data_IF_666359380289
#
_entry.id   IF_666359380289
#
_cell.length_a   1.000
_cell.length_b   1.000
_cell.length_c   1.000
_cell.angle_alpha   90.00
_cell.angle_beta   90.00
_cell.angle_gamma   90.00
#
_symmetry.space_group_name_H-M   'P 1'
#
loop_
_entity.id
_entity.type
_entity.pdbx_description
1 polymer ?
#
# COMPACT_ATOMS: atom_id res chain seq x y z
N UNK A 1 16.33 8.70 -22.38
CA UNK A 1 16.07 7.33 -22.42
C UNK A 1 14.68 7.32 -21.63
N UNK A 2 13.40 6.73 -21.91
CA UNK A 2 12.08 6.01 -21.35
C UNK A 2 12.70 4.98 -21.10
N UNK A 3 12.87 4.84 -19.62
CA UNK A 3 12.65 3.52 -18.85
C UNK A 3 11.69 3.15 -19.55
N UNK A 4 11.45 1.90 -20.19
CA UNK A 4 10.55 1.11 -20.12
C UNK A 4 9.78 0.72 -18.88
N UNK A 5 8.42 0.99 -18.45
CA UNK A 5 8.10 0.45 -17.39
C UNK A 5 7.88 -0.53 -17.31
N UNK A 6 8.42 -1.47 -16.31
CA UNK A 6 8.58 -3.19 -16.13
C UNK A 6 7.18 -2.98 -15.60
N UNK A 7 6.42 -4.50 -16.53
CA UNK A 7 5.46 -4.71 -15.99
C UNK A 7 5.58 -5.72 -14.52
N UNK A 8 4.65 -4.70 -13.60
CA UNK A 8 5.24 -4.89 -12.25
C UNK A 8 3.51 -5.09 -11.84
N UNK A 9 3.48 -5.75 -10.84
CA UNK A 9 2.19 -6.44 -9.85
C UNK A 9 1.54 -5.23 -9.63
N UNK A 10 2.56 -4.07 -9.22
CA UNK A 10 1.75 -2.64 -8.65
C UNK A 10 1.78 -1.74 -9.42
N UNK A 11 1.65 -1.95 -11.05
CA UNK A 11 1.41 -0.50 -11.95
C UNK A 11 0.37 -0.19 -11.78
N UNK A 12 0.28 0.90 -11.98
CA UNK A 12 -0.62 1.95 -12.11
C UNK A 12 -1.23 2.69 -10.76
N UNK A 13 -0.66 1.72 -9.48
CA UNK A 13 -0.67 2.08 -7.82
C UNK A 13 -0.72 3.80 -7.89
N UNK A 14 0.22 4.52 -8.32
CA UNK A 14 0.22 5.58 -8.63
C UNK A 14 -0.76 6.86 -8.45
N UNK A 15 -1.59 6.12 -9.09
CA UNK A 15 -2.61 6.74 -9.60
C UNK A 15 -4.07 6.51 -8.94
N UNK A 16 -3.93 5.29 -8.60
CA UNK A 16 -4.94 4.59 -7.37
C UNK A 16 -4.84 5.07 -6.36
N UNK A 17 -3.41 5.39 -5.68
CA UNK A 17 -3.26 5.56 -4.41
C UNK A 17 -3.62 6.57 -3.77
N UNK A 18 -4.27 7.06 -2.25
CA UNK A 18 -4.64 7.91 -1.73
C UNK A 18 -3.12 8.99 -1.54
N UNK A 19 -3.66 10.07 -1.65
CA UNK A 19 -3.08 11.17 -1.63
C UNK A 19 -2.46 11.29 0.00
N UNK A 20 -2.21 12.51 0.58
CA UNK A 20 -1.59 12.83 2.07
C UNK A 20 -2.77 13.36 2.39
N UNK A 21 -3.67 14.22 2.24
CA UNK A 21 -4.64 14.70 2.83
C UNK A 21 -5.50 13.28 2.80
N UNK A 22 -5.89 12.34 1.76
CA UNK A 22 -6.36 11.44 1.40
C UNK A 22 -6.49 9.80 2.32
N UNK A 23 -5.24 10.23 2.76
CA UNK A 23 -4.40 9.54 3.94
C UNK A 23 -5.01 9.12 5.55
N UNK A 24 -5.48 10.70 5.52
CA UNK A 24 -5.88 11.22 6.68
C UNK A 24 -7.38 11.06 6.78
N UNK A 25 -8.22 11.13 5.93
CA UNK A 25 -9.68 10.89 6.10
C UNK A 25 -9.70 9.77 5.68
N UNK A 26 -9.18 8.72 5.09
CA UNK A 26 -9.35 7.10 4.98
C UNK A 26 -8.67 6.68 6.30
N UNK A 27 -8.07 7.26 6.90
CA UNK A 27 -7.72 6.58 8.40
C UNK A 27 -8.65 6.56 9.30
N UNK A 28 -9.18 8.29 9.39
CA UNK A 28 -10.16 8.32 10.49
C UNK A 28 -11.85 7.88 9.87
N UNK A 29 -12.15 7.35 8.50
CA UNK A 29 -13.08 6.33 7.89
C UNK A 29 -13.15 5.30 8.18
N UNK A 30 -11.73 4.43 7.31
CA UNK A 30 -11.46 2.73 7.57
C UNK A 30 -11.02 2.19 8.29
N UNK A 31 -10.25 3.26 9.35
CA UNK A 31 -9.33 2.87 10.31
C UNK A 31 -7.87 2.17 9.71
N UNK A 32 -7.31 1.42 10.67
CA UNK A 32 -5.95 0.57 10.46
C UNK A 32 -5.74 -0.23 9.64
N UNK A 33 -6.95 -0.69 9.10
CA UNK A 33 -7.55 -1.92 7.77
C UNK A 33 -6.82 -1.68 6.47
N UNK A 34 -6.32 -0.33 6.37
CA UNK A 34 -6.06 0.06 5.36
C UNK A 34 -4.71 0.29 5.02
N UNK A 35 -3.54 0.23 5.99
CA UNK A 35 -2.75 0.67 6.36
C UNK A 35 -1.82 -0.46 7.38
N UNK A 36 -0.69 -0.72 6.67
CA UNK A 36 0.30 -1.85 7.23
C UNK A 36 1.20 -0.96 7.84
N UNK A 37 1.22 -0.02 7.98
CA UNK A 37 2.46 0.31 9.32
C UNK A 37 1.97 0.97 10.86
N UNK A 38 2.92 1.24 11.44
CA UNK A 38 2.65 1.98 12.84
C UNK A 38 1.04 2.10 13.06
N UNK A 39 -0.04 2.44 14.00
CA UNK A 39 -1.28 2.75 13.75
C UNK A 39 -0.93 4.23 14.07
N UNK A 40 0.32 5.29 14.39
CA UNK A 40 0.73 6.58 14.40
C UNK A 40 0.99 7.01 12.80
N UNK A 41 1.29 6.45 12.04
CA UNK A 41 1.73 6.88 10.90
C UNK A 41 0.82 6.38 9.44
N UNK A 42 0.64 7.46 8.31
CA UNK A 42 0.21 7.37 7.32
C UNK A 42 0.65 6.42 6.27
N UNK A 43 1.27 6.07 6.74
CA UNK A 43 2.52 4.78 6.09
C UNK A 43 1.57 3.60 5.10
N UNK A 44 2.44 2.57 4.44
CA UNK A 44 2.16 1.79 3.34
C UNK A 44 0.55 2.04 2.81
N UNK A 45 -0.20 2.38 2.18
CA UNK A 45 -1.96 2.47 1.75
C UNK A 45 -1.20 0.86 1.40
N UNK A 46 -2.68 0.57 1.81
CA UNK A 46 -3.15 -0.86 0.87
C UNK A 46 -4.63 -0.71 0.16
N UNK A 47 -5.32 0.28 0.61
CA UNK A 47 -6.81 0.83 -0.14
C UNK A 47 -6.57 1.37 -0.92
N UNK A 48 -7.50 1.52 -1.76
CA UNK A 48 -7.18 2.44 -3.16
C UNK A 48 -8.12 3.88 -2.42
N UNK A 49 -7.85 4.97 -2.81
CA UNK A 49 -7.90 5.82 -2.79
C UNK A 49 -9.76 6.29 -2.98
N UNK A 50 -10.67 6.77 -1.69
CA UNK A 50 -11.54 6.78 -1.51
C UNK A 50 -12.34 5.69 -1.09
N UNK A 51 -12.01 4.48 -1.35
CA UNK A 51 -12.58 3.16 -0.85
C UNK A 51 -11.79 2.83 0.97
N UNK A 52 -12.70 1.64 1.03
CA UNK A 52 -12.22 1.12 2.43
C UNK A 52 -11.69 -0.44 1.97
N UNK A 53 -11.26 -0.53 0.61
CA UNK A 53 -11.03 -2.15 0.00
C UNK A 53 -9.42 -2.20 0.08
N UNK A 54 -9.20 -3.19 0.44
CA UNK A 54 -7.71 -3.83 0.23
C UNK A 54 -7.74 -4.04 -1.54
N UNK A 55 -6.74 -3.73 -1.62
CA UNK A 55 -6.10 -3.82 -3.33
C UNK A 55 -4.66 -4.61 -3.63
N UNK A 56 -4.22 -6.13 -4.16
CA UNK A 56 -3.77 -6.78 -4.09
C UNK A 56 -2.44 -5.69 -4.72
N UNK A 57 -3.21 -4.79 -5.57
CA UNK A 57 -1.99 -3.93 -6.38
C UNK A 57 -1.29 -3.11 -5.21
N UNK A 58 -2.14 -2.32 -4.06
CA UNK A 58 -1.82 -2.08 -3.20
C UNK A 58 -0.76 -2.52 -2.05
N UNK A 59 -1.24 -3.74 -1.72
CA UNK A 59 -0.53 -4.85 -0.85
C UNK A 59 0.86 -5.04 -1.51
N UNK A 60 1.02 -5.05 -2.59
CA UNK A 60 2.31 -5.49 -4.03
C UNK A 60 3.67 -4.04 -3.76
N UNK A 61 2.67 -2.87 -3.75
CA UNK A 61 3.48 -1.98 -3.96
C UNK A 61 3.96 -1.37 -2.02
N UNK A 62 2.73 -1.69 -1.22
CA UNK A 62 3.36 -1.62 0.47
C UNK A 62 4.48 -2.63 0.60
N UNK A 63 4.51 -3.78 0.20
CA UNK A 63 5.38 -4.71 0.04
C UNK A 63 6.93 -4.45 -0.63
N UNK A 64 7.03 -3.58 -1.81
CA UNK A 64 8.25 -3.27 -2.56
C UNK A 64 8.85 -1.86 -1.65
N UNK A 65 7.83 -1.33 -1.34
CA UNK A 65 8.48 0.05 -0.67
C UNK A 65 8.82 -0.10 0.88
N UNK A 66 8.45 -1.79 1.54
CA UNK A 66 8.34 -1.72 2.82
C UNK A 66 9.92 -2.54 2.88
N UNK A 67 9.86 -3.01 2.01
CA UNK A 67 12.01 -3.87 1.35
C UNK A 67 12.84 -2.42 1.64
N UNK A 68 12.52 -1.93 0.25
CA UNK A 68 13.39 -0.55 0.06
C UNK A 68 13.46 0.59 1.82
N UNK A 69 12.75 0.38 2.50
CA UNK A 69 13.00 1.10 3.37
C UNK A 69 13.06 0.01 4.83
N UNK A 70 13.85 -0.98 4.66
CA UNK A 70 14.03 -1.68 5.42
C UNK A 70 12.93 -2.31 6.82
N UNK A 71 11.82 -1.81 6.26
CA UNK A 71 10.81 -2.24 7.46
C UNK A 71 9.93 -4.01 7.58
N UNK A 72 11.10 -4.94 7.83
CA UNK A 72 10.60 -6.34 7.45
C UNK A 72 9.49 -6.93 8.35
N UNK A 73 8.91 -6.15 9.11
CA UNK A 73 7.45 -6.29 9.53
C UNK A 73 6.54 -6.38 8.43
N UNK A 74 6.24 -5.36 8.06
CA UNK A 74 5.34 -4.64 6.82
C UNK A 74 5.81 -5.29 6.02
N UNK A 75 6.72 -5.60 5.52
CA UNK A 75 6.97 -6.61 4.62
C UNK A 75 6.43 -7.91 4.31
N UNK A 76 6.92 -8.67 5.44
CA UNK A 76 6.45 -9.80 6.01
C UNK A 76 4.84 -9.75 5.95
N UNK A 77 4.33 -8.87 6.84
CA UNK A 77 2.81 -8.87 6.83
C UNK A 77 1.82 -8.69 5.16
N UNK A 78 2.67 -8.11 4.22
CA UNK A 78 2.38 -7.62 3.05
C UNK A 78 2.19 -8.84 2.25
N UNK A 79 3.29 -9.68 2.59
CA UNK A 79 3.87 -11.05 1.85
C UNK A 79 2.55 -11.46 2.54
N UNK A 80 2.19 -11.93 3.38
CA UNK A 80 1.13 -12.85 4.06
C UNK A 80 -0.01 -12.97 3.25
N UNK A 81 -0.11 -11.43 3.45
CA UNK A 81 -1.76 -10.81 2.77
C UNK A 81 -1.96 -11.11 1.08
N UNK A 82 -0.49 -11.28 0.76
CA UNK A 82 -0.28 -11.73 -1.31
C UNK A 82 -0.62 -13.66 -1.47
N UNK A 83 0.10 -14.12 0.18
CA UNK A 83 -0.37 -15.64 -0.24
C UNK A 83 -1.85 -16.38 0.09
N UNK A 84 -1.94 -15.37 1.14
CA UNK A 84 -3.28 -15.89 0.96
C UNK A 84 -4.73 -16.13 0.06
N UNK A 85 -5.06 -16.76 -0.07
CA UNK A 85 -6.05 -16.94 -2.07
C UNK A 85 -6.43 -18.26 -2.18
#
# INVERSE_FOLDING_TARGET
MTQTRKNVPWRGWKNEKPNYHQRTVMRKKCGSKCFLGPKSKKSFPICKKNTCKVSRKGVYAAYVRARQTKHNRVAQKAKRMLQQK
#
